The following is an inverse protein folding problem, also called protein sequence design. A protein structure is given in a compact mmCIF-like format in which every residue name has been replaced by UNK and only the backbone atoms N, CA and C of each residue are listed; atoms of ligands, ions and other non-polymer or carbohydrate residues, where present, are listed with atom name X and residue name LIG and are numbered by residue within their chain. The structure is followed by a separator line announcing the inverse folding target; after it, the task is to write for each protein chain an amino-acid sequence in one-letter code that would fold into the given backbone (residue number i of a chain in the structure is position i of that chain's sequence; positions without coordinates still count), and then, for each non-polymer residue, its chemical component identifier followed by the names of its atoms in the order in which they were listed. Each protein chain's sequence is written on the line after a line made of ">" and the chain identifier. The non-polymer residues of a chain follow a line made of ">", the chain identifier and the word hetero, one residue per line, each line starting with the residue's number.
data_IF_316713899485
#
_entry.id   IF_316713899485
#
_cell.length_a   1.000
_cell.length_b   1.000
_cell.length_c   1.000
_cell.angle_alpha   90.00
_cell.angle_beta   90.00
_cell.angle_gamma   90.00
#
_symmetry.space_group_name_H-M   'P 1'
#
loop_
_entity.id
_entity.type
_entity.pdbx_description
1 polymer ?
#
# COMPACT_ATOMS: atom_id res chain seq x y z
N UNK A 1 -30.27 3.38 -42.79
CA UNK A 1 -29.65 4.58 -41.94
C UNK A 1 -28.93 4.21 -41.32
N UNK A 2 -29.29 3.52 -39.82
CA UNK A 2 -28.38 3.17 -38.88
C UNK A 2 -27.20 1.95 -39.50
N UNK A 3 -27.49 0.77 -40.49
CA UNK A 3 -26.17 0.20 -40.92
C UNK A 3 -25.13 0.82 -41.88
N UNK A 4 -25.25 2.00 -41.92
CA UNK A 4 -24.58 2.79 -43.06
C UNK A 4 -23.53 3.28 -41.60
N UNK A 5 -24.08 3.59 -40.51
CA UNK A 5 -23.50 4.45 -39.34
C UNK A 5 -22.45 3.69 -38.72
N UNK A 6 -22.46 2.41 -38.63
CA UNK A 6 -21.93 1.41 -37.81
C UNK A 6 -20.97 1.09 -38.79
N UNK A 7 -21.09 0.99 -39.96
CA UNK A 7 -19.88 0.77 -41.21
C UNK A 7 -18.87 2.01 -40.87
N UNK A 8 -19.36 2.96 -40.95
CA UNK A 8 -18.65 4.01 -40.62
C UNK A 8 -17.82 4.09 -39.47
N UNK A 9 -18.63 3.81 -38.32
CA UNK A 9 -17.80 3.86 -37.03
C UNK A 9 -16.77 2.27 -36.92
N UNK A 10 -16.86 1.34 -37.59
CA UNK A 10 -15.85 -0.01 -37.60
C UNK A 10 -14.66 0.58 -38.50
N UNK A 11 -15.15 1.57 -39.68
CA UNK A 11 -13.70 1.91 -40.53
C UNK A 11 -13.09 2.67 -39.74
N UNK A 12 -13.74 3.52 -38.56
CA UNK A 12 -12.83 4.86 -37.58
C UNK A 12 -12.18 3.99 -36.89
N UNK A 13 -12.52 2.72 -36.06
CA UNK A 13 -12.15 2.00 -35.43
C UNK A 13 -10.56 1.15 -35.43
N UNK A 14 -10.09 0.78 -37.18
CA UNK A 14 -9.53 0.20 -37.58
C UNK A 14 -7.95 1.01 -37.57
N UNK A 15 -8.44 2.31 -37.45
CA UNK A 15 -7.31 3.49 -37.66
C UNK A 15 -6.27 3.51 -36.34
N UNK A 16 -6.42 2.47 -35.49
CA UNK A 16 -5.29 2.35 -34.31
C UNK A 16 -4.43 1.22 -34.76
N UNK A 17 -3.63 1.28 -36.30
CA UNK A 17 -2.74 0.62 -36.67
C UNK A 17 -1.52 1.10 -35.92
N UNK A 18 -0.85 -0.12 -34.89
CA UNK A 18 0.27 -0.62 -34.97
C UNK A 18 1.40 0.35 -35.48
N UNK A 19 0.81 1.88 -34.63
CA UNK A 19 2.45 2.66 -35.06
C UNK A 19 2.40 3.99 -33.99
N UNK A 20 1.62 3.66 -32.82
CA UNK A 20 1.06 4.88 -32.10
C UNK A 20 1.56 4.27 -30.70
N UNK A 21 2.20 3.39 -30.53
CA UNK A 21 2.52 3.14 -29.08
C UNK A 21 4.31 3.29 -28.60
N UNK A 22 4.58 4.35 -29.20
CA UNK A 22 5.88 4.90 -28.84
C UNK A 22 6.03 6.67 -28.67
N UNK A 23 4.64 6.87 -29.00
CA UNK A 23 5.02 8.46 -28.22
C UNK A 23 4.96 9.22 -27.05
N UNK A 24 4.79 8.00 -26.33
CA UNK A 24 3.76 8.51 -24.57
C UNK A 24 4.56 8.00 -23.68
N UNK A 25 6.16 7.81 -23.96
CA UNK A 25 7.07 7.55 -23.19
C UNK A 25 7.52 9.04 -22.27
N UNK A 26 7.95 9.55 -21.19
CA UNK A 26 8.04 10.59 -20.88
C UNK A 26 9.73 10.76 -20.64
N UNK A 27 10.50 12.14 -21.24
CA UNK A 27 11.51 12.13 -21.47
C UNK A 27 12.44 11.23 -20.51
N UNK A 28 11.82 11.30 -19.24
CA UNK A 28 12.68 10.13 -17.84
C UNK A 28 12.89 8.94 -18.31
N UNK A 29 12.24 8.52 -19.11
CA UNK A 29 12.66 7.07 -19.55
C UNK A 29 14.14 6.81 -20.84
N UNK A 30 14.34 7.97 -21.25
CA UNK A 30 15.16 7.72 -22.01
C UNK A 30 16.74 7.26 -22.15
N UNK A 31 17.06 7.62 -20.23
CA UNK A 31 18.51 7.10 -20.11
C UNK A 31 18.90 5.95 -19.87
N UNK A 32 18.40 4.64 -20.40
CA UNK A 32 18.85 3.38 -20.78
C UNK A 32 19.92 3.45 -21.38
N UNK A 33 21.04 3.95 -20.88
CA UNK A 33 22.82 3.43 -21.26
C UNK A 33 22.92 2.14 -21.86
N UNK A 34 22.71 1.50 -22.63
CA UNK A 34 23.19 0.04 -23.19
C UNK A 34 24.04 -0.06 -23.75
N UNK A 35 25.35 0.84 -23.11
CA UNK A 35 26.69 0.40 -23.56
C UNK A 35 26.99 -0.75 -22.84
N UNK A 36 26.26 -2.20 -23.59
CA UNK A 36 27.65 -3.62 -23.28
C UNK A 36 26.97 -4.61 -24.21
N UNK A 37 26.99 -4.11 -25.25
CA UNK A 37 27.35 -5.30 -26.44
C UNK A 37 28.43 -5.03 -27.46
N UNK A 38 30.06 -5.03 -26.79
CA UNK A 38 30.59 -5.79 -27.76
C UNK A 38 31.06 -6.90 -27.15
N UNK A 39 30.17 -8.23 -27.38
CA UNK A 39 31.16 -9.45 -27.50
C UNK A 39 32.15 -9.91 -28.00
N UNK A 40 33.41 -10.08 -27.48
CA UNK A 40 34.57 -9.89 -27.97
C UNK A 40 35.05 -11.17 -27.74
N UNK A 41 34.47 -12.84 -28.48
CA UNK A 41 34.66 -13.86 -27.99
C UNK A 41 35.91 -13.85 -28.95
N UNK A 42 36.97 -13.84 -28.31
CA UNK A 42 38.36 -13.36 -29.25
C UNK A 42 39.20 -14.93 -28.65
N UNK A 43 38.80 -15.61 -29.64
CA UNK A 43 40.16 -16.93 -29.90
C UNK A 43 41.30 -16.35 -30.41
N UNK A 44 42.16 -17.36 -30.07
CA UNK A 44 43.76 -16.92 -29.88
C UNK A 44 44.31 -16.72 -31.12
N UNK A 45 44.49 -15.35 -31.39
CA UNK A 45 44.92 -15.33 -32.23
C UNK A 45 46.23 -13.95 -32.45
N UNK A 46 47.42 -14.02 -32.64
CA UNK A 46 48.03 -13.31 -32.47
C UNK A 46 48.73 -11.86 -33.62
N UNK A 47 48.91 -10.74 -32.46
CA UNK A 47 50.16 -9.92 -33.21
C UNK A 47 49.27 -8.53 -32.27
N UNK A 48 50.47 -7.78 -31.55
CA UNK A 48 51.27 -6.93 -31.63
C UNK A 48 50.89 -5.30 -31.84
N UNK A 49 51.32 -4.79 -31.16
CA UNK A 49 51.61 -3.60 -30.96
C UNK A 49 49.97 -2.72 -31.43
N UNK A 50 49.71 -1.83 -30.55
CA UNK A 50 50.34 -0.31 -30.14
C UNK A 50 49.61 0.51 -28.85
N UNK A 51 50.14 1.14 -28.01
CA UNK A 51 50.50 1.32 -26.70
C UNK A 51 49.22 2.72 -27.36
N UNK A 52 48.10 2.81 -26.35
CA UNK A 52 47.44 3.82 -26.11
C UNK A 52 46.64 3.96 -25.16
N UNK A 53 46.88 4.29 -23.38
CA UNK A 53 45.66 4.69 -22.64
C UNK A 53 44.90 3.93 -22.15
N UNK A 54 44.55 2.83 -22.24
CA UNK A 54 43.98 1.64 -21.64
C UNK A 54 44.54 1.10 -20.40
N UNK A 55 44.24 1.03 -19.33
CA UNK A 55 44.60 0.51 -17.67
C UNK A 55 44.03 -0.80 -18.09
N UNK A 56 44.73 -1.47 -18.59
CA UNK A 56 44.61 -3.15 -18.64
C UNK A 56 45.09 -3.70 -17.33
N UNK A 57 43.56 -3.51 -16.64
CA UNK A 57 43.85 -4.21 -15.47
C UNK A 57 43.79 -5.64 -15.74
N UNK A 58 45.04 -6.27 -15.09
CA UNK A 58 44.91 -7.72 -14.86
C UNK A 58 43.40 -8.72 -14.84
N UNK A 59 43.76 -9.84 -14.52
CA UNK A 59 42.54 -10.68 -14.91
C UNK A 59 41.95 -10.39 -13.07
N UNK A 60 42.66 -10.88 -12.53
CA UNK A 60 42.67 -10.55 -10.89
C UNK A 60 42.48 -9.28 -10.83
N UNK A 61 42.82 -8.14 -11.04
CA UNK A 61 42.38 -6.82 -10.64
C UNK A 61 40.65 -6.66 -11.18
N UNK A 62 40.75 -7.49 -12.06
CA UNK A 62 39.39 -7.07 -12.96
C UNK A 62 38.23 -7.83 -12.09
N UNK A 63 38.61 -8.92 -11.34
CA UNK A 63 37.54 -9.72 -10.32
C UNK A 63 37.61 -9.44 -9.18
N UNK A 64 38.73 -8.40 -8.87
CA UNK A 64 38.62 -7.54 -7.48
C UNK A 64 37.58 -6.62 -7.66
N UNK A 65 37.45 -6.08 -8.36
CA UNK A 65 36.85 -4.90 -8.74
C UNK A 65 35.34 -5.09 -8.82
N UNK A 66 35.39 -6.20 -9.33
CA UNK A 66 33.75 -6.92 -9.46
C UNK A 66 33.19 -6.93 -8.42
N UNK A 67 33.58 -8.21 -7.60
CA UNK A 67 33.72 -8.42 -5.86
C UNK A 67 33.99 -7.11 -5.14
N UNK A 68 34.27 -6.07 -5.39
CA UNK A 68 34.70 -4.65 -4.80
C UNK A 68 32.49 -4.05 -4.92
N UNK A 69 32.56 -3.94 -6.20
CA UNK A 69 30.82 -3.13 -6.53
C UNK A 69 29.88 -3.85 -6.31
N UNK A 70 30.12 -5.37 -6.07
CA UNK A 70 28.82 -6.67 -5.65
C UNK A 70 28.95 -6.01 -4.07
N UNK A 71 30.10 -6.08 -3.91
CA UNK A 71 29.95 -5.91 -1.70
C UNK A 71 28.81 -4.55 -1.78
N UNK A 72 29.28 -3.52 -2.28
CA UNK A 72 28.33 -2.50 -2.46
C UNK A 72 27.46 -2.38 -2.87
N UNK A 73 26.36 -3.44 -3.23
CA UNK A 73 25.66 -3.49 -3.93
C UNK A 73 24.76 -3.96 -2.43
N UNK A 74 25.77 -5.44 -2.24
CA UNK A 74 25.14 -5.45 -1.35
C UNK A 74 24.37 -5.41 0.25
N UNK A 75 25.93 -3.99 0.36
CA UNK A 75 25.35 -3.14 1.52
C UNK A 75 24.40 -2.47 1.61
N UNK A 76 24.26 -1.63 0.28
CA UNK A 76 22.74 -1.10 -0.21
C UNK A 76 21.85 -1.55 0.28
N UNK A 77 21.65 -2.91 -0.17
CA UNK A 77 20.26 -3.71 -0.82
C UNK A 77 20.11 -4.05 1.39
N UNK A 78 21.21 -4.24 2.04
CA UNK A 78 21.02 -4.18 3.50
C UNK A 78 20.60 -3.06 4.13
N UNK A 79 20.88 -2.03 3.92
CA UNK A 79 20.08 -0.45 4.05
C UNK A 79 19.13 -0.24 3.95
N UNK A 80 18.37 -0.90 2.38
CA UNK A 80 17.22 -0.59 2.49
C UNK A 80 15.90 -1.60 3.29
N UNK A 81 16.17 -2.61 3.52
CA UNK A 81 16.55 -3.62 4.75
C UNK A 81 15.70 -3.00 6.11
N UNK A 82 16.61 -2.30 6.28
CA UNK A 82 17.24 -1.40 7.67
C UNK A 82 15.76 -0.84 7.75
N UNK A 83 16.08 0.24 6.96
CA UNK A 83 15.01 1.39 6.75
C UNK A 83 13.19 0.50 6.63
N UNK A 84 13.22 -0.58 5.61
CA UNK A 84 11.92 -0.86 5.39
C UNK A 84 11.22 -1.45 7.01
N UNK A 85 12.76 -2.28 7.54
CA UNK A 85 12.25 -3.10 9.55
C UNK A 85 11.13 -1.42 10.06
N UNK A 86 12.86 -0.62 10.28
CA UNK A 86 12.12 0.19 10.67
C UNK A 86 10.85 1.25 10.38
N UNK A 87 10.77 1.24 9.13
CA UNK A 87 8.95 1.92 9.00
C UNK A 87 7.77 0.76 9.31
N UNK A 88 8.00 -0.72 9.72
CA UNK A 88 6.70 -1.61 10.02
C UNK A 88 6.64 -1.24 11.37
N UNK A 89 5.42 -1.06 11.96
CA UNK A 89 5.76 -1.60 13.63
C UNK A 89 5.38 -2.22 14.03
N UNK A 90 5.23 -3.33 13.73
CA UNK A 90 5.15 -4.63 14.37
C UNK A 90 6.71 -5.33 14.38
N UNK A 91 7.64 -4.82 13.50
CA UNK A 91 9.08 -5.24 13.21
C UNK A 91 10.01 -4.26 13.88
N UNK A 92 10.00 -2.99 14.74
CA UNK A 92 10.46 -1.83 14.91
C UNK A 92 11.26 -3.18 16.41
N UNK A 93 12.74 -2.79 16.63
CA UNK A 93 13.30 -3.21 17.77
C UNK A 93 13.58 -4.88 17.96
N UNK A 94 13.39 -5.15 16.79
CA UNK A 94 13.30 -6.54 16.49
C UNK A 94 14.24 -7.63 15.91
N UNK A 95 14.81 -8.49 16.03
CA UNK A 95 15.36 -9.14 14.75
C UNK A 95 14.31 -9.49 13.74
N UNK A 96 14.39 -9.40 12.94
CA UNK A 96 13.56 -9.91 11.85
C UNK A 96 14.57 -10.57 10.42
N UNK A 97 14.50 -11.56 9.68
CA UNK A 97 15.05 -11.69 8.61
C UNK A 97 14.17 -11.31 7.20
N UNK A 98 14.85 -11.10 6.49
CA UNK A 98 14.55 -10.75 5.09
C UNK A 98 13.25 -11.30 5.08
N UNK A 99 13.24 -12.58 4.64
CA UNK A 99 11.63 -13.29 4.33
C UNK A 99 10.29 -12.37 5.21
N UNK A 100 10.72 -12.30 6.67
CA UNK A 100 9.49 -11.55 7.82
C UNK A 100 9.49 -10.56 7.11
N UNK A 101 10.77 -9.43 7.08
CA UNK A 101 10.48 -7.94 7.06
C UNK A 101 9.52 -7.82 5.71
N UNK A 102 9.80 -8.84 4.30
CA UNK A 102 8.92 -8.35 3.34
C UNK A 102 7.39 -9.20 3.40
N UNK A 103 6.88 -10.30 4.33
CA UNK A 103 5.84 -10.18 4.78
C UNK A 103 5.04 -9.48 5.24
N UNK A 104 5.94 -8.90 6.53
CA UNK A 104 5.09 -8.01 7.52
C UNK A 104 4.94 -7.31 6.71
N UNK A 105 5.88 -6.71 5.96
CA UNK A 105 5.41 -5.09 4.97
C UNK A 105 4.35 -5.21 4.13
N UNK A 106 4.47 -6.17 3.83
CA UNK A 106 3.09 -5.98 2.53
C UNK A 106 1.60 -6.70 3.94
N UNK A 107 1.50 -7.28 4.92
CA UNK A 107 0.77 -7.25 5.69
C UNK A 107 0.29 -5.62 6.28
N UNK A 108 1.13 -5.62 6.20
CA UNK A 108 1.06 -3.75 7.08
C UNK A 108 0.73 -2.79 5.91
N UNK A 109 0.57 -2.98 4.84
CA UNK A 109 0.63 -2.18 3.09
C UNK A 109 -1.41 -1.81 3.10
N UNK A 110 -1.78 -3.83 3.64
CA UNK A 110 -2.69 -4.13 3.07
C UNK A 110 -3.60 -3.60 4.37
N UNK A 111 -3.33 -3.76 5.73
CA UNK A 111 -4.04 -3.13 6.94
C UNK A 111 -4.16 -1.60 7.09
N UNK A 112 -2.97 -1.06 6.47
CA UNK A 112 -3.32 0.82 6.18
C UNK A 112 -3.98 0.83 5.13
N UNK A 113 -4.16 0.18 3.62
CA UNK A 113 -5.21 1.06 2.85
C UNK A 113 -6.72 0.65 3.49
N UNK A 114 -6.68 -0.97 4.59
CA UNK A 114 -8.04 -1.21 5.13
C UNK A 114 -8.45 0.45 5.79
N UNK A 115 -7.24 0.34 6.95
CA UNK A 115 -7.80 1.45 7.98
C UNK A 115 -7.76 3.12 7.00
N UNK A 116 -6.94 3.17 6.08
CA UNK A 116 -7.60 4.56 5.51
C UNK A 116 -9.05 4.37 4.79
N UNK A 117 -9.49 3.76 4.43
CA UNK A 117 -10.94 3.18 3.63
C UNK A 117 -11.72 3.85 4.59
N UNK A 118 -11.73 2.98 5.89
CA UNK A 118 -12.51 2.82 7.00
C UNK A 118 -12.69 4.81 8.02
N UNK A 119 -11.64 5.03 7.21
CA UNK A 119 -11.30 6.58 8.21
C UNK A 119 -12.10 7.24 7.16
N UNK A 120 -12.05 6.87 5.30
CA UNK A 120 -12.45 7.88 4.82
C UNK A 120 -13.77 7.81 4.58
N UNK A 121 -14.42 6.87 5.18
CA UNK A 121 -16.23 6.41 5.18
C UNK A 121 -16.09 7.15 6.19
N UNK A 122 -15.81 7.36 7.55
CA UNK A 122 -15.98 8.03 8.60
C UNK A 122 -16.26 9.49 8.63
N UNK A 123 -14.59 9.85 7.60
CA UNK A 123 -14.90 11.72 7.21
C UNK A 123 -16.48 11.60 6.54
N UNK A 124 -16.57 11.12 5.87
CA UNK A 124 -17.40 11.30 4.51
C UNK A 124 -18.84 11.36 5.49
N UNK A 125 -19.14 10.37 6.07
CA UNK A 125 -20.48 10.01 7.27
C UNK A 125 -20.53 11.26 8.28
N UNK A 126 -19.30 11.72 8.69
CA UNK A 126 -19.59 13.00 9.50
C UNK A 126 -19.72 14.27 8.69
N UNK A 127 -19.15 14.48 7.12
CA UNK A 127 -19.46 15.15 6.47
C UNK A 127 -21.25 15.74 6.00
N UNK A 128 -21.22 14.77 6.11
CA UNK A 128 -23.19 14.35 5.46
C UNK A 128 -23.59 14.80 6.78
N UNK A 129 -23.41 14.30 8.13
CA UNK A 129 -24.14 15.08 9.36
C UNK A 129 -24.02 16.43 9.55
N UNK A 130 -22.75 16.59 9.37
CA UNK A 130 -22.47 18.34 9.56
C UNK A 130 -23.37 19.47 8.54
N UNK A 131 -23.61 18.39 7.23
CA UNK A 131 -24.45 19.16 6.15
C UNK A 131 -25.52 19.43 6.51
N UNK A 132 -26.51 18.42 6.90
CA UNK A 132 -27.39 18.10 7.70
C UNK A 132 -28.11 19.48 8.89
N UNK A 133 -26.85 19.31 9.78
CA UNK A 133 -26.84 20.17 10.81
C UNK A 133 -26.55 21.50 10.29
N UNK A 134 -26.10 21.99 9.20
CA UNK A 134 -26.03 23.22 9.24
C UNK A 134 -27.21 23.85 8.28
N UNK A 135 -27.68 22.38 7.37
CA UNK A 135 -29.09 23.12 6.75
C UNK A 135 -30.24 23.28 7.99
N UNK A 136 -30.56 22.47 8.92
CA UNK A 136 -31.68 22.74 10.02
C UNK A 136 -31.02 23.86 10.64
N UNK A 137 -29.96 24.30 10.90
CA UNK A 137 -29.53 25.76 11.60
C UNK A 137 -29.82 26.82 10.99
N UNK A 138 -29.81 26.68 9.53
CA UNK A 138 -29.99 27.78 8.64
C UNK A 138 -31.72 28.07 8.29
N UNK A 139 -32.27 26.50 8.35
CA UNK A 139 -33.85 26.80 8.65
C UNK A 139 -34.85 27.17 9.72
N UNK A 140 -33.84 26.71 11.15
CA UNK A 140 -34.26 27.72 12.22
C UNK A 140 -34.07 28.83 12.08
N UNK A 141 -33.24 29.31 11.91
CA UNK A 141 -32.41 30.43 11.96
C UNK A 141 -33.54 31.61 10.91
N UNK A 142 -34.19 31.11 9.92
CA UNK A 142 -35.14 31.59 8.73
C UNK A 142 -36.49 31.78 9.51
N UNK A 143 -36.95 30.68 10.24
CA UNK A 143 -37.88 30.67 10.78
C UNK A 143 -38.15 31.69 12.07
N UNK A 144 -36.68 31.57 12.57
CA UNK A 144 -36.30 32.58 13.58
C UNK A 144 -36.59 34.22 13.41
N UNK A 145 -36.28 34.62 12.06
CA UNK A 145 -35.75 35.92 11.05
C UNK A 145 -37.37 35.86 11.12
N UNK A 146 -37.92 35.33 10.77
CA UNK A 146 -39.37 35.67 9.76
C UNK A 146 -40.91 36.03 10.98
N UNK A 147 -40.41 35.13 12.33
CA UNK A 147 -41.23 35.63 13.36
C UNK A 147 -42.64 34.25 12.84
N UNK A 148 -42.38 33.65 12.15
CA UNK A 148 -43.55 32.43 11.76
C UNK A 148 -43.04 31.47 12.33
N UNK A 149 -43.07 31.22 13.98
CA UNK A 149 -43.33 30.05 14.40
C UNK A 149 -44.38 29.11 13.59
N UNK A 150 -44.40 28.40 12.43
CA UNK A 150 -45.48 27.39 11.75
C UNK A 150 -45.40 26.02 12.98
N UNK A 151 -46.32 25.33 12.99
CA UNK A 151 -46.41 24.13 13.86
C UNK A 151 -45.50 23.11 13.11
N UNK A 152 -44.42 22.52 13.84
CA UNK A 152 -43.16 21.63 13.89
C UNK A 152 -43.72 20.42 13.31
N UNK A 153 -44.69 20.31 12.48
CA UNK A 153 -45.33 19.42 11.70
C UNK A 153 -44.49 19.39 10.24
N UNK A 154 -44.29 20.53 9.76
CA UNK A 154 -44.34 20.96 8.15
C UNK A 154 -42.74 21.04 8.11
N UNK A 155 -41.57 20.89 9.21
CA UNK A 155 -40.26 21.19 9.09
C UNK A 155 -39.48 19.91 8.78
N UNK A 156 -40.10 18.88 8.16
CA UNK A 156 -40.06 17.27 8.06
C UNK A 156 -39.20 16.83 9.46
N UNK A 157 -38.95 17.12 10.47
CA UNK A 157 -38.62 16.60 12.25
C UNK A 157 -39.39 15.59 12.04
N UNK A 158 -40.23 14.85 11.67
CA UNK A 158 -40.83 13.48 11.46
C UNK A 158 -39.57 12.71 12.27
N UNK A 159 -39.94 12.06 13.35
CA UNK A 159 -39.21 10.85 13.84
C UNK A 159 -39.89 9.65 13.14
N UNK A 160 -38.91 9.68 12.31
CA UNK A 160 -39.10 7.76 11.89
C UNK A 160 -38.67 7.20 12.80
N UNK A 161 -39.29 6.94 13.90
CA UNK A 161 -39.44 5.69 14.39
C UNK A 161 -39.82 4.39 13.99
N UNK A 162 -39.15 4.34 13.02
CA UNK A 162 -39.03 2.75 12.38
C UNK A 162 -38.73 2.00 13.48
N UNK A 163 -39.48 1.40 14.31
CA UNK A 163 -39.98 -0.28 14.77
C UNK A 163 -38.11 -0.84 15.23
N UNK A 164 -37.85 -0.57 16.48
CA UNK A 164 -36.82 -1.47 17.21
C UNK A 164 -37.43 -3.48 17.33
N UNK A 165 -36.65 -3.82 15.83
CA UNK A 165 -36.88 -5.19 15.94
C UNK A 165 -35.22 -5.40 15.92
N UNK A 166 -34.98 -5.75 16.85
CA UNK A 166 -33.58 -6.13 16.93
C UNK A 166 -34.19 -7.07 17.87
N UNK A 167 -34.01 -8.31 17.12
CA UNK A 167 -33.90 -10.28 17.48
C UNK A 167 -32.52 -9.57 17.94
N UNK A 168 -32.75 -10.18 19.40
CA UNK A 168 -31.71 -10.12 20.75
C UNK A 168 -31.77 -12.01 20.46
N UNK A 169 -30.94 -12.56 19.99
CA UNK A 169 -30.35 -13.57 20.82
C UNK A 169 -28.89 -13.82 20.72
N UNK A 170 -28.73 -13.10 22.28
CA UNK A 170 -27.70 -13.42 23.35
C UNK A 170 -27.97 -15.08 23.91
N UNK A 171 -26.64 -15.82 24.04
CA UNK A 171 -26.35 -16.82 25.04
C UNK A 171 -27.23 -18.43 24.56
N UNK A 172 -26.40 -19.51 24.86
CA UNK A 172 -24.98 -19.83 25.42
C UNK A 172 -24.77 -20.89 24.67
N UNK A 173 -23.27 -21.09 25.21
CA UNK A 173 -22.78 -23.05 25.36
C UNK A 173 -21.37 -23.21 25.14
N UNK A 174 -20.69 -23.17 25.67
CA UNK A 174 -19.54 -23.70 25.43
C UNK A 174 -19.18 -25.36 25.98
N UNK A 175 -18.89 -26.11 24.30
CA UNK A 175 -18.28 -27.34 25.04
C UNK A 175 -17.69 -27.84 24.12
N UNK A 176 -16.37 -27.94 24.90
CA UNK A 176 -15.26 -29.17 24.85
C UNK A 176 -14.60 -29.18 23.53
N UNK A 177 -12.96 -28.56 23.74
CA UNK A 177 -12.25 -29.54 23.13
C UNK A 177 -11.54 -30.63 24.16
N UNK A 178 -11.35 -31.68 24.27
CA UNK A 178 -10.77 -32.73 25.52
C UNK A 178 -9.10 -32.38 24.70
N UNK A 179 -8.34 -32.51 26.02
CA UNK A 179 -7.28 -33.12 26.22
C UNK A 179 -5.91 -32.25 26.64
N UNK A 180 -5.26 -32.36 27.70
CA UNK A 180 -4.52 -32.96 28.65
C UNK A 180 -3.92 -32.47 29.71
N UNK A 181 -4.25 -33.19 30.54
CA UNK A 181 -3.85 -32.65 32.20
C UNK A 181 -2.74 -32.13 32.40
N UNK A 182 -3.08 -31.07 33.83
CA UNK A 182 -2.29 -30.69 34.56
C UNK A 182 -2.39 -29.79 35.52
N UNK A 183 -2.33 -30.03 36.81
CA UNK A 183 -2.56 -30.48 38.32
C UNK A 183 -2.07 -29.02 38.52
N UNK A 184 -2.87 -28.06 38.63
CA UNK A 184 -2.97 -26.70 39.56
C UNK A 184 -2.10 -26.61 41.01
N UNK A 185 -1.44 -26.02 41.19
CA UNK A 185 -0.41 -25.39 42.02
C UNK A 185 -0.44 -24.00 42.50
N UNK A 186 -1.35 -23.74 43.22
CA UNK A 186 -1.40 -22.23 43.86
C UNK A 186 -0.02 -22.08 44.33
N UNK A 187 0.61 -21.18 43.72
CA UNK A 187 1.78 -20.35 44.41
C UNK A 187 1.44 -19.41 45.10
N UNK A 188 1.79 -19.05 46.94
CA UNK A 188 1.56 -18.09 47.48
C UNK A 188 2.57 -17.07 46.95
N UNK A 189 2.33 -15.86 46.64
CA UNK A 189 3.40 -14.59 46.49
C UNK A 189 4.23 -14.40 47.77
N UNK A 190 5.48 -14.15 47.72
CA UNK A 190 6.43 -14.08 49.15
C UNK A 190 6.46 -12.51 49.02
N UNK A 191 6.02 -11.79 49.89
CA UNK A 191 6.58 -10.19 50.18
C UNK A 191 8.28 -10.06 50.11
N UNK A 192 8.95 -9.92 49.10
CA UNK A 192 10.44 -9.50 50.11
C UNK A 192 10.85 -8.60 50.98
N UNK A 193 10.67 -8.22 52.04
CA UNK A 193 10.82 -7.63 53.36
C UNK A 193 12.15 -7.77 53.37
N UNK A 194 13.16 -6.34 53.25
CA UNK A 194 14.69 -6.14 53.50
C UNK A 194 14.94 -6.39 54.56
N UNK A 195 16.22 -7.33 54.81
CA UNK A 195 17.28 -6.44 55.53
C UNK A 195 18.84 -6.90 54.92
#
# INVERSE_FOLDING_TARGET
>A
MRLYEDSQRQQQARKISTGDSYENMSDDDRDIDIDSDDGEDSDNTKQSRNAAGGQIYSQAEKRAHHNALERKRRDHIKDSFTSLRDSVPSLQGEKASRAQILKKAAEYIQFMRRKNNSHQQDIDDLKRQNTLLETQIRQLEQARATGNFGDGSDLGLGMNDSSRESDSSDVDDGASNNGLGGIHRNKKMKINSNY
#
